data_IF_947637670163
#
_entry.id   IF_947637670163
#
_cell.length_a   1.000
_cell.length_b   1.000
_cell.length_c   1.000
_cell.angle_alpha   90.00
_cell.angle_beta   90.00
_cell.angle_gamma   90.00
#
_symmetry.space_group_name_H-M   'P 1'
#
loop_
_entity.id
_entity.type
_entity.pdbx_description
1 polymer ?
#
# COMPACT_ATOMS: atom_id res chain seq x y z
N UNK A 1 -75.14 52.47 27.57
CA UNK A 1 -75.23 50.96 27.38
C UNK A 1 -73.85 50.72 26.79
N UNK A 2 -72.92 50.24 27.29
CA UNK A 2 -71.50 50.73 27.06
C UNK A 2 -71.44 48.85 26.34
N UNK A 3 -70.78 48.36 24.72
CA UNK A 3 -70.41 47.88 23.96
C UNK A 3 -68.75 47.53 24.78
N UNK A 4 -68.25 46.51 25.30
CA UNK A 4 -67.33 46.16 25.26
C UNK A 4 -66.43 45.20 24.12
N UNK A 5 -65.65 45.84 23.21
CA UNK A 5 -65.02 44.93 22.61
C UNK A 5 -63.97 44.28 22.64
N UNK A 6 -64.14 42.71 22.83
CA UNK A 6 -62.82 41.81 22.63
C UNK A 6 -61.85 41.74 21.48
N UNK A 7 -60.57 42.21 22.00
CA UNK A 7 -59.94 42.15 20.59
C UNK A 7 -58.97 40.44 21.14
N UNK A 8 -59.21 40.05 20.02
CA UNK A 8 -58.83 38.53 20.69
C UNK A 8 -57.37 38.87 19.80
N UNK A 9 -56.21 38.75 20.78
CA UNK A 9 -54.80 38.84 20.17
C UNK A 9 -54.40 36.83 19.59
N UNK A 10 -54.38 37.12 18.38
CA UNK A 10 -53.59 35.30 17.83
C UNK A 10 -52.07 35.90 17.76
N UNK A 11 -51.84 35.03 19.07
CA UNK A 11 -50.19 34.89 19.03
C UNK A 11 -49.80 33.76 17.93
N UNK A 12 -49.18 34.41 16.71
CA UNK A 12 -48.32 33.05 16.07
C UNK A 12 -47.14 32.60 16.63
N UNK A 13 -47.58 31.39 17.22
CA UNK A 13 -45.87 30.79 17.16
C UNK A 13 -44.90 30.07 16.44
N UNK A 14 -44.42 31.16 15.97
CA UNK A 14 -43.04 30.82 14.41
C UNK A 14 -42.10 29.53 15.39
N UNK A 15 -42.34 28.41 15.12
CA UNK A 15 -41.45 26.89 15.74
C UNK A 15 -40.85 27.22 14.16
N UNK A 16 -39.26 27.90 14.64
CA UNK A 16 -38.38 27.77 13.89
C UNK A 16 -37.79 26.80 13.92
N UNK A 17 -37.74 25.52 12.97
CA UNK A 17 -37.24 23.90 13.26
C UNK A 17 -35.78 24.29 12.74
N UNK A 18 -35.11 24.37 13.78
CA UNK A 18 -33.32 24.43 13.77
C UNK A 18 -32.97 22.91 13.49
N UNK A 19 -32.87 22.89 11.68
CA UNK A 19 -32.39 21.81 11.11
C UNK A 19 -30.77 21.50 11.33
N UNK A 20 -30.67 20.39 12.17
CA UNK A 20 -29.36 20.10 12.51
C UNK A 20 -28.37 20.13 10.84
N UNK A 21 -27.72 21.01 11.50
CA UNK A 21 -26.31 21.27 10.45
C UNK A 21 -25.72 20.14 10.00
N UNK A 22 -25.65 19.30 9.46
CA UNK A 22 -25.34 17.87 8.67
C UNK A 22 -23.29 18.54 8.64
N UNK A 23 -22.59 18.33 9.43
CA UNK A 23 -21.11 19.29 9.59
C UNK A 23 -20.81 17.69 8.33
N UNK A 24 -20.43 18.44 6.82
CA UNK A 24 -19.66 17.01 6.09
C UNK A 24 -18.22 16.83 7.08
N UNK A 25 -18.44 15.40 6.81
CA UNK A 25 -16.84 14.93 7.03
C UNK A 25 -15.90 14.97 6.36
N UNK A 26 -14.75 16.08 7.13
CA UNK A 26 -13.29 15.87 5.71
C UNK A 26 -12.53 13.93 5.67
N UNK A 27 -12.54 14.00 4.76
CA UNK A 27 -11.89 12.35 4.19
C UNK A 27 -10.37 12.17 4.55
N UNK A 28 -9.64 11.18 5.17
CA UNK A 28 -8.56 11.87 4.89
C UNK A 28 -7.48 11.57 3.47
N UNK A 29 -6.66 12.40 3.36
CA UNK A 29 -6.04 12.53 2.30
C UNK A 29 -4.77 11.22 2.37
N UNK A 30 -4.54 10.98 1.11
CA UNK A 30 -3.31 9.70 1.06
C UNK A 30 -2.29 9.93 0.05
N UNK A 31 -1.05 9.63 0.52
CA UNK A 31 -0.34 9.79 -0.85
C UNK A 31 -0.43 8.73 -1.99
N UNK A 32 -0.34 8.70 -3.60
CA UNK A 32 -0.64 7.83 -4.20
C UNK A 32 0.49 7.30 -4.46
N UNK A 33 1.17 6.19 -5.22
CA UNK A 33 2.21 5.82 -5.73
C UNK A 33 2.59 6.15 -7.28
N UNK A 34 2.70 7.04 -8.01
CA UNK A 34 2.99 7.57 -9.37
C UNK A 34 3.94 6.04 -10.19
N UNK A 35 3.49 6.16 -11.36
CA UNK A 35 4.48 5.27 -12.12
C UNK A 35 5.73 5.73 -12.23
N UNK A 36 5.89 6.95 -12.05
CA UNK A 36 7.49 7.74 -12.36
C UNK A 36 7.98 7.10 -11.05
N UNK A 37 7.70 7.28 -10.29
CA UNK A 37 8.23 6.71 -8.78
C UNK A 37 8.36 4.72 -8.95
N UNK A 38 7.52 4.41 -9.22
CA UNK A 38 7.47 3.09 -9.34
C UNK A 38 8.86 2.20 -10.66
N UNK A 39 9.08 3.25 -11.43
CA UNK A 39 9.89 2.46 -12.48
C UNK A 39 11.23 3.07 -11.82
N UNK A 40 11.44 4.27 -11.32
CA UNK A 40 13.16 4.59 -9.89
C UNK A 40 13.09 3.73 -8.99
N UNK A 41 12.14 3.03 -8.76
CA UNK A 41 12.11 2.18 -7.43
C UNK A 41 12.87 0.65 -8.08
N UNK A 42 12.44 0.50 -9.17
CA UNK A 42 12.14 -0.71 -10.12
C UNK A 42 13.71 -0.71 -10.35
N UNK A 43 14.49 0.57 -10.91
CA UNK A 43 15.67 0.58 -12.12
C UNK A 43 16.59 0.70 -10.61
N UNK A 44 16.72 1.19 -9.31
CA UNK A 44 17.53 0.89 -8.32
C UNK A 44 17.51 -0.70 -7.66
N UNK A 45 16.47 -1.31 -8.11
CA UNK A 45 16.22 -2.99 -7.79
C UNK A 45 17.01 -3.32 -8.80
N UNK A 46 16.83 -3.69 -9.68
CA UNK A 46 17.28 -4.19 -10.91
C UNK A 46 18.94 -4.05 -11.17
N UNK A 47 19.37 -2.33 -11.03
CA UNK A 47 20.95 -2.40 -10.65
C UNK A 47 21.50 -2.92 -9.95
N UNK A 48 20.88 -3.19 -8.71
CA UNK A 48 21.74 -4.18 -7.37
C UNK A 48 21.24 -5.74 -8.25
N UNK A 49 20.31 -6.47 -8.49
CA UNK A 49 20.56 -7.24 -9.43
C UNK A 49 21.14 -7.71 -10.63
N UNK A 50 21.32 -6.56 -11.08
CA UNK A 50 22.55 -6.70 -12.45
C UNK A 50 24.13 -6.96 -11.88
N UNK A 51 24.28 -6.10 -11.30
CA UNK A 51 25.81 -5.69 -10.61
C UNK A 51 26.21 -7.78 -10.16
N UNK A 52 25.08 -7.84 -9.08
CA UNK A 52 25.69 -9.36 -9.09
C UNK A 52 25.51 -10.82 -9.59
N UNK A 53 24.98 -10.15 -11.07
CA UNK A 53 24.47 -11.40 -12.04
C UNK A 53 23.13 -12.09 -11.48
N UNK A 54 22.16 -11.92 -11.41
CA UNK A 54 20.91 -12.30 -10.34
C UNK A 54 19.61 -11.61 -11.30
N UNK A 55 19.14 -12.73 -11.89
CA UNK A 55 18.20 -12.97 -13.04
C UNK A 55 16.81 -12.75 -11.81
N UNK A 56 15.91 -11.74 -11.69
CA UNK A 56 14.93 -11.36 -11.53
C UNK A 56 13.91 -10.92 -11.71
N UNK A 57 12.68 -11.24 -11.83
CA UNK A 57 11.40 -10.59 -11.67
C UNK A 57 11.27 -9.75 -10.53
N UNK A 58 10.83 -8.37 -11.36
CA UNK A 58 10.56 -7.29 -9.86
C UNK A 58 9.26 -6.57 -10.66
N UNK A 59 8.00 -6.73 -9.33
CA UNK A 59 7.24 -6.24 -8.99
C UNK A 59 6.49 -4.86 -8.49
N UNK A 60 6.36 -3.94 -8.52
CA UNK A 60 5.63 -3.16 -7.67
C UNK A 60 4.26 -2.89 -8.15
N UNK A 61 3.72 -2.75 -6.76
CA UNK A 61 2.26 -2.64 -6.30
C UNK A 61 1.91 -1.45 -5.76
N UNK A 62 0.58 -0.41 -6.01
CA UNK A 62 0.08 0.32 -5.20
C UNK A 62 -0.09 -0.21 -4.22
N UNK A 63 -1.09 0.72 -3.27
CA UNK A 63 -1.91 0.53 -1.98
C UNK A 63 -3.03 -0.21 -1.51
N UNK A 64 -2.96 -0.81 -2.74
CA UNK A 64 -4.40 -1.52 -2.42
C UNK A 64 -3.86 -2.92 -3.05
N UNK A 65 -2.11 -2.93 -3.75
CA UNK A 65 -2.20 -4.05 -4.13
C UNK A 65 -2.50 -4.46 -5.33
N UNK A 66 -2.48 -3.50 -5.72
CA UNK A 66 -2.77 -3.94 -7.86
C UNK A 66 -1.54 -3.07 -8.35
N UNK A 67 -0.75 -3.74 -9.58
CA UNK A 67 -0.14 -4.21 -10.47
C UNK A 67 0.31 -2.38 -10.74
N UNK A 68 1.56 -1.45 -10.82
CA UNK A 68 1.81 -0.48 -11.29
C UNK A 68 2.72 -0.34 -12.54
N UNK A 69 3.95 -1.87 -11.89
CA UNK A 69 4.91 -1.86 -12.79
C UNK A 69 5.47 -3.34 -12.81
N UNK A 70 5.79 -3.41 -13.71
CA UNK A 70 6.54 -5.34 -13.63
C UNK A 70 7.93 -5.14 -14.67
N UNK A 71 8.63 -6.02 -14.34
CA UNK A 71 9.59 -6.11 -15.22
C UNK A 71 10.40 -7.83 -15.16
N UNK A 72 10.98 -8.10 -15.90
CA UNK A 72 11.46 -9.44 -16.10
C UNK A 72 12.69 -9.52 -16.76
N UNK A 73 13.88 -9.71 -15.79
CA UNK A 73 15.19 -10.18 -16.60
C UNK A 73 15.45 -11.02 -17.23
N UNK A 74 15.69 -11.10 -18.58
CA UNK A 74 15.97 -12.24 -19.13
C UNK A 74 16.96 -13.58 -17.95
N UNK A 75 16.43 -14.59 -18.53
CA UNK A 75 16.94 -15.61 -17.78
C UNK A 75 16.74 -16.24 -16.89
N UNK A 76 15.01 -15.48 -16.56
CA UNK A 76 14.46 -15.57 -15.25
C UNK A 76 13.79 -16.56 -15.61
N UNK A 77 13.24 -17.67 -14.67
CA UNK A 77 12.25 -18.82 -14.20
C UNK A 77 10.98 -18.21 -13.93
N UNK A 78 10.16 -19.25 -15.00
CA UNK A 78 8.43 -18.15 -15.45
C UNK A 78 8.03 -18.38 -14.28
N UNK A 79 8.24 -19.17 -13.45
CA UNK A 79 7.20 -19.10 -11.75
C UNK A 79 7.48 -17.68 -10.98
N UNK A 80 8.75 -17.39 -11.10
CA UNK A 80 9.16 -15.89 -10.87
C UNK A 80 8.20 -15.13 -10.84
N UNK A 81 7.49 -14.69 -11.86
CA UNK A 81 6.66 -13.62 -12.77
C UNK A 81 5.36 -13.47 -11.65
N UNK A 82 4.90 -14.60 -11.35
CA UNK A 82 3.56 -14.39 -10.06
C UNK A 82 4.00 -14.58 -8.51
N UNK A 83 5.57 -15.05 -8.19
CA UNK A 83 5.80 -14.88 -7.17
C UNK A 83 6.46 -13.72 -6.76
N UNK A 84 6.76 -13.11 -7.54
CA UNK A 84 7.74 -11.64 -7.48
C UNK A 84 6.04 -10.83 -7.05
N UNK A 85 5.05 -10.95 -7.86
CA UNK A 85 3.76 -9.87 -7.72
C UNK A 85 3.21 -9.95 -6.14
N UNK A 86 3.08 -11.96 -5.74
CA UNK A 86 3.05 -11.94 -4.77
C UNK A 86 3.24 -11.76 -3.31
N UNK A 87 4.45 -11.34 -3.33
CA UNK A 87 5.45 -11.02 -2.25
C UNK A 87 5.07 -9.80 -1.89
N UNK A 88 5.33 -9.01 -2.81
CA UNK A 88 4.62 -7.12 -3.25
C UNK A 88 3.18 -7.40 -2.52
N UNK A 89 2.30 -8.07 -3.10
CA UNK A 89 1.03 -7.95 -2.36
C UNK A 89 0.69 -8.25 -0.99
N UNK A 90 1.81 -9.39 -0.32
CA UNK A 90 2.11 -9.80 0.75
C UNK A 90 2.22 -8.41 1.73
N UNK A 91 3.28 -8.06 1.21
CA UNK A 91 4.11 -6.62 1.72
C UNK A 91 3.04 -5.78 2.56
N UNK A 92 2.34 -5.17 0.94
CA UNK A 92 1.48 -4.30 1.28
C UNK A 92 -0.28 -4.76 2.51
N UNK A 93 -0.79 -5.59 1.84
CA UNK A 93 -1.84 -6.32 2.34
C UNK A 93 -1.75 -6.30 4.16
N UNK A 94 -0.26 -7.06 4.50
CA UNK A 94 0.00 -7.07 6.07
C UNK A 94 1.09 -6.03 6.45
N UNK A 95 1.04 -4.78 5.41
CA UNK A 95 2.17 -3.64 6.31
C UNK A 95 2.73 -4.18 6.99
N UNK A 96 4.00 -5.02 6.10
CA UNK A 96 5.15 -5.33 6.54
C UNK A 96 5.92 -6.37 5.75
N UNK A 97 7.14 -6.78 6.06
CA UNK A 97 7.95 -7.31 5.01
C UNK A 97 7.58 -9.16 5.12
N UNK A 98 7.21 -9.85 4.14
CA UNK A 98 7.48 -10.79 3.65
C UNK A 98 7.81 -11.48 4.58
N UNK A 99 9.31 -11.61 4.37
CA UNK A 99 10.08 -12.47 5.70
C UNK A 99 9.53 -13.26 6.76
N UNK A 100 8.79 -11.93 7.62
CA UNK A 100 7.79 -12.42 8.70
C UNK A 100 7.26 -13.72 9.09
N UNK A 101 6.43 -13.46 7.52
CA UNK A 101 5.54 -14.89 7.27
C UNK A 101 6.38 -15.86 7.44
N UNK A 102 7.64 -15.79 6.59
CA UNK A 102 8.60 -17.18 6.52
C UNK A 102 8.98 -17.30 7.70
N UNK A 103 9.89 -16.45 8.26
CA UNK A 103 10.38 -16.75 9.64
C UNK A 103 9.53 -17.80 10.50
N UNK A 104 7.92 -16.96 10.55
CA UNK A 104 7.00 -17.63 11.86
C UNK A 104 6.47 -18.89 11.19
N UNK A 105 6.60 -19.33 10.08
CA UNK A 105 6.73 -20.62 9.42
C UNK A 105 7.57 -21.21 9.84
N UNK A 106 9.03 -20.88 9.61
CA UNK A 106 10.45 -21.99 9.67
C UNK A 106 10.01 -22.17 11.30
N UNK A 107 9.27 -20.87 12.02
CA UNK A 107 9.53 -21.24 13.85
C UNK A 107 8.15 -22.08 14.21
N UNK A 108 7.36 -22.61 13.45
CA UNK A 108 6.45 -23.62 13.50
C UNK A 108 5.55 -23.07 13.42
N UNK A 109 4.75 -21.45 13.07
CA UNK A 109 3.25 -21.12 13.11
C UNK A 109 3.09 -21.21 11.70
N UNK A 110 2.74 -22.83 11.19
CA UNK A 110 1.98 -23.14 9.90
C UNK A 110 0.49 -22.39 9.95
N UNK A 111 -0.37 -22.32 11.02
CA UNK A 111 -1.68 -21.61 10.53
C UNK A 111 -1.20 -20.10 10.11
N UNK A 112 0.27 -19.58 9.44
CA UNK A 112 0.13 -18.30 8.40
C UNK A 112 0.27 -19.32 7.05
N UNK A 113 0.11 -20.19 6.89
CA UNK A 113 0.07 -20.70 5.53
C UNK A 113 -1.50 -21.08 4.87
N UNK A 114 -2.14 -20.92 5.91
CA UNK A 114 -3.81 -20.51 5.90
C UNK A 114 -4.17 -19.15 5.58
N UNK A 115 -3.13 -18.16 5.49
CA UNK A 115 -3.32 -16.58 5.15
C UNK A 115 -4.36 -16.22 3.79
N UNK A 116 -5.34 -15.92 3.58
CA UNK A 116 -5.76 -15.41 2.57
C UNK A 116 -4.98 -14.29 1.62
N UNK A 117 -3.78 -14.94 0.55
CA UNK A 117 -3.44 -13.68 0.12
C UNK A 117 -1.95 -13.26 0.53
N UNK A 118 -1.64 -14.19 1.53
CA UNK A 118 -0.01 -14.44 2.29
C UNK A 118 1.06 -14.86 1.33
N UNK A 119 2.02 -14.89 0.65
CA UNK A 119 3.06 -15.92 0.45
C UNK A 119 4.12 -15.45 1.43
N UNK A 120 4.52 -16.65 2.27
CA UNK A 120 5.45 -16.67 3.35
C UNK A 120 6.93 -16.88 2.49
N UNK A 121 7.32 -15.81 1.99
CA UNK A 121 8.51 -16.12 1.28
C UNK A 121 9.23 -14.88 1.71
N UNK A 122 10.77 -14.62 1.68
CA UNK A 122 11.22 -13.45 1.65
C UNK A 122 11.35 -12.66 0.26
N UNK A 123 11.46 -11.57 0.27
CA UNK A 123 11.32 -10.14 -0.91
C UNK A 123 10.73 -9.67 -1.17
N UNK A 124 9.47 -9.05 -0.59
CA UNK A 124 8.26 -8.36 -0.69
C UNK A 124 7.98 -7.23 0.79
N UNK A 125 8.58 -6.05 0.17
CA UNK A 125 9.27 -4.91 1.25
C UNK A 125 7.91 -3.85 1.15
N UNK A 126 7.74 -3.28 2.06
CA UNK A 126 6.63 -1.87 1.88
C UNK A 126 7.43 -0.85 1.55
N UNK A 127 6.70 -0.04 0.74
CA UNK A 127 7.10 1.38 0.48
C UNK A 127 6.20 2.53 0.93
N UNK A 128 6.92 2.91 1.78
CA UNK A 128 6.57 3.97 3.01
C UNK A 128 7.16 5.30 2.93
N UNK A 129 6.30 6.35 2.94
CA UNK A 129 7.02 7.78 2.59
C UNK A 129 6.04 8.74 4.01
N UNK A 130 7.11 9.43 4.89
CA UNK A 130 6.66 9.86 6.09
C UNK A 130 5.81 9.17 6.73
N UNK A 131 5.59 7.65 7.04
CA UNK A 131 5.12 6.80 7.80
C UNK A 131 4.20 6.49 6.89
N UNK A 132 3.46 6.73 5.75
CA UNK A 132 2.30 6.31 4.92
C UNK A 132 2.84 5.33 3.87
N UNK A 133 2.36 4.32 4.01
CA UNK A 133 2.39 3.47 2.91
C UNK A 133 1.72 3.67 1.70
N UNK A 134 2.48 3.66 0.17
CA UNK A 134 1.81 3.75 -0.87
C UNK A 134 1.88 3.17 -1.65
N UNK A 135 2.76 1.45 -1.24
CA UNK A 135 2.67 0.69 -2.11
C UNK A 135 3.76 -0.21 -1.61
N UNK A 136 4.23 -1.41 -2.74
CA UNK A 136 4.96 -2.23 -2.27
C UNK A 136 5.95 -2.72 -3.29
N UNK A 137 7.23 -3.36 -3.05
CA UNK A 137 7.83 -3.74 -4.22
C UNK A 137 8.10 -5.48 -3.70
N UNK A 138 8.31 -6.36 -4.90
CA UNK A 138 8.24 -7.81 -4.53
C UNK A 138 9.03 -8.20 -5.60
N UNK A 139 10.40 -9.16 -5.16
CA UNK A 139 11.54 -9.67 -6.10
C UNK A 139 11.46 -11.05 -5.75
N UNK A 140 11.46 -11.61 -7.12
CA UNK A 140 11.45 -13.05 -7.06
C UNK A 140 12.65 -13.95 -8.39
N UNK A 141 13.72 -14.86 -7.94
CA UNK A 141 14.33 -15.32 -8.98
C UNK A 141 15.44 -15.61 -8.71
N UNK A 142 16.29 -15.50 -7.43
CA UNK A 142 17.04 -16.22 -6.87
C UNK A 142 16.71 -16.94 -5.27
N UNK A 143 17.44 -17.04 -4.28
CA UNK A 143 17.41 -17.53 -2.70
C UNK A 143 16.42 -15.97 -2.73
N UNK A 144 15.42 -16.62 -1.24
CA UNK A 144 14.89 -15.82 -1.21
C UNK A 144 15.46 -14.50 -0.23
N UNK A 145 16.45 -14.63 0.34
CA UNK A 145 17.55 -13.85 1.38
C UNK A 145 18.10 -12.79 0.22
N UNK A 146 18.22 -13.01 -1.30
CA UNK A 146 18.99 -12.61 -2.19
C UNK A 146 17.98 -11.36 -2.75
N UNK A 147 16.36 -12.26 -2.71
CA UNK A 147 15.27 -11.36 -3.37
C UNK A 147 15.02 -10.23 -2.32
N UNK A 148 15.04 -10.49 -0.89
CA UNK A 148 15.19 -9.62 -0.29
C UNK A 148 16.05 -8.45 -0.07
N UNK A 149 17.37 -8.40 -0.41
CA UNK A 149 18.80 -7.63 -0.99
C UNK A 149 18.05 -6.76 -1.91
N UNK A 150 17.66 -7.19 -3.61
CA UNK A 150 17.59 -6.86 -4.12
C UNK A 150 15.92 -5.63 -4.02
N UNK A 151 14.89 -6.21 -3.03
CA UNK A 151 14.01 -5.47 -3.14
C UNK A 151 14.31 -4.55 -2.22
N UNK A 152 15.09 -4.15 -0.98
CA UNK A 152 16.02 -3.46 -0.18
C UNK A 152 16.73 -2.02 -1.13
N UNK A 153 17.47 -2.18 -2.15
CA UNK A 153 17.87 -1.61 -2.51
C UNK A 153 16.92 -0.56 -3.65
N UNK A 154 15.13 -1.01 -4.31
CA UNK A 154 14.68 -0.76 -4.45
C UNK A 154 14.04 0.49 -3.14
N UNK A 155 13.82 -0.19 -2.26
CA UNK A 155 13.36 1.12 -0.41
C UNK A 155 14.24 1.65 -0.82
N UNK A 156 15.64 1.66 -0.26
CA UNK A 156 16.72 2.53 -0.19
C UNK A 156 16.48 3.60 -0.95
N UNK A 157 16.24 3.27 -2.39
CA UNK A 157 16.53 4.67 -3.24
C UNK A 157 15.25 5.57 -3.02
N UNK A 158 14.35 4.86 -2.92
CA UNK A 158 12.40 5.91 -2.27
C UNK A 158 12.48 7.12 -1.66
N UNK A 159 13.74 7.30 -0.77
CA UNK A 159 14.00 8.62 -0.13
C UNK A 159 14.43 9.57 -0.50
N UNK A 160 15.65 9.05 -1.81
CA UNK A 160 16.29 9.95 -2.50
C UNK A 160 15.15 10.04 -3.65
N UNK A 161 14.16 9.63 -4.05
CA UNK A 161 13.13 10.05 -5.54
C UNK A 161 12.57 10.78 -5.19
N UNK A 162 11.78 10.82 -3.69
CA UNK A 162 10.46 11.46 -3.12
C UNK A 162 10.77 12.66 -2.82
N UNK A 163 12.26 12.83 -1.68
CA UNK A 163 12.68 13.90 -1.22
C UNK A 163 13.12 15.11 -1.64
N UNK A 164 13.08 14.57 -3.10
CA UNK A 164 14.43 15.86 -3.83
C UNK A 164 12.78 16.47 -4.61
N UNK A 165 12.49 17.70 -3.49
CA UNK A 165 12.10 19.15 -4.43
C UNK A 165 12.81 19.85 -4.69
#
# INVERSE_FOLDING_TARGET
MTARSVRLLLATLFCVAASPLVRAQELPTKKALPLSVAKQVAAAAEKHALENKWNVCIAIVDDGGHLVYFQRIDGTQTGSVLVSQRKAQTAIGFKRPSKVFEEGVAGGRNALLGLPGAVPLEGGLPLAVDGQMIGAIGVSGVTAQQDGMIAQAGVDALAGIVGRK
#
